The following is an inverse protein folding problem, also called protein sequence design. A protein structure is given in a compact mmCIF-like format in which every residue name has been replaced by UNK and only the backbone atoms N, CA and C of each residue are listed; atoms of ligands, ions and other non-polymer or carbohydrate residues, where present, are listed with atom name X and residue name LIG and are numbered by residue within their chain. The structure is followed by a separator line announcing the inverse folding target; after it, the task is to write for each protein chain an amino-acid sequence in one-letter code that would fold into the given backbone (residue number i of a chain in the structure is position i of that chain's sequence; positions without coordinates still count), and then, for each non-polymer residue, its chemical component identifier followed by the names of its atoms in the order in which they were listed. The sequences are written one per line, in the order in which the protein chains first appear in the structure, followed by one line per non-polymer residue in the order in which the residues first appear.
data_IF_775155772356
#
_entry.id   IF_775155772356
#
_cell.length_a   1.000
_cell.length_b   1.000
_cell.length_c   1.000
_cell.angle_alpha   90.00
_cell.angle_beta   90.00
_cell.angle_gamma   90.00
#
_symmetry.space_group_name_H-M   'P 1'
#
loop_
_entity.id
_entity.type
_entity.pdbx_description
1 polymer ?
#
# COMPACT_ATOMS: atom_id res chain seq x y z
N UNK A 1 18.65 3.07 24.79
CA UNK A 1 18.18 3.57 23.61
C UNK A 1 17.39 2.48 22.93
N UNK A 2 16.16 1.85 22.63
CA UNK A 2 15.29 0.74 21.59
C UNK A 2 15.75 1.65 20.74
N UNK A 3 15.90 1.44 19.98
CA UNK A 3 15.78 1.10 18.38
C UNK A 3 14.87 0.50 17.73
N UNK A 4 13.74 1.33 17.78
CA UNK A 4 12.62 0.34 17.17
C UNK A 4 12.59 0.67 15.80
N UNK A 5 12.92 -0.24 14.84
CA UNK A 5 12.58 -0.78 14.01
C UNK A 5 11.37 -0.33 13.23
N UNK A 6 11.08 0.52 12.79
CA UNK A 6 9.66 0.81 12.74
C UNK A 6 9.52 0.05 10.88
N UNK A 7 9.04 -0.84 10.66
CA UNK A 7 8.47 -1.25 9.75
C UNK A 7 6.96 -0.98 9.25
N UNK A 8 7.10 0.01 9.52
CA UNK A 8 5.64 0.93 9.68
C UNK A 8 5.39 1.89 8.30
N UNK A 9 6.37 1.11 6.38
CA UNK A 9 5.82 1.72 5.38
C UNK A 9 5.95 0.29 4.55
N UNK A 10 4.20 0.50 3.70
CA UNK A 10 4.05 -0.64 3.07
C UNK A 10 4.77 -0.21 1.79
N UNK A 11 5.47 -1.11 1.06
CA UNK A 11 6.39 -0.66 -0.20
C UNK A 11 5.84 -1.56 -1.08
N UNK A 12 6.22 -1.05 -2.47
CA UNK A 12 5.95 -2.04 -4.12
C UNK A 12 7.57 -1.94 -4.13
N UNK A 13 7.74 -3.15 -4.45
CA UNK A 13 9.04 -3.80 -5.09
C UNK A 13 8.72 -4.41 -6.34
N UNK A 14 9.35 -4.08 -7.08
CA UNK A 14 9.69 -5.21 -8.55
C UNK A 14 11.24 -5.47 -8.50
N UNK A 15 11.16 -7.02 -9.06
CA UNK A 15 12.77 -7.23 -9.21
C UNK A 15 12.93 -6.80 -10.91
N UNK A 16 13.93 -6.40 -11.29
CA UNK A 16 14.38 -5.91 -12.63
C UNK A 16 15.99 -6.37 -12.56
N UNK A 17 16.53 -6.87 -13.83
CA UNK A 17 17.93 -7.39 -14.35
C UNK A 17 19.31 -6.12 -14.10
N UNK A 18 18.49 -4.73 -13.27
CA UNK A 18 19.78 -4.12 -13.26
C UNK A 18 19.06 -2.56 -13.31
N UNK A 19 19.25 -1.56 -13.39
CA UNK A 19 19.62 -0.23 -13.94
C UNK A 19 18.18 0.20 -15.08
N UNK A 20 17.10 0.63 -14.56
CA UNK A 20 16.52 1.24 -15.45
C UNK A 20 16.20 2.84 -15.63
N UNK A 21 16.41 3.09 -16.88
CA UNK A 21 16.73 4.64 -16.85
C UNK A 21 15.32 5.46 -16.74
N UNK A 22 14.54 4.78 -17.27
CA UNK A 22 12.78 5.85 -17.32
C UNK A 22 12.62 5.05 -15.39
N UNK A 23 12.73 4.22 -14.87
CA UNK A 23 12.45 3.91 -13.08
C UNK A 23 13.69 5.19 -12.72
N UNK A 24 14.59 5.34 -13.05
CA UNK A 24 15.62 5.85 -12.39
C UNK A 24 15.29 7.59 -12.26
N UNK A 25 14.31 7.84 -12.98
CA UNK A 25 13.71 9.67 -13.08
C UNK A 25 13.69 10.17 -11.33
N UNK A 26 13.78 10.98 -11.27
CA UNK A 26 13.86 11.61 -9.91
C UNK A 26 12.16 12.08 -9.65
N UNK A 27 11.64 12.37 -10.57
CA UNK A 27 10.50 12.32 -10.42
C UNK A 27 9.36 11.16 -10.56
N UNK A 28 9.84 10.42 -10.72
CA UNK A 28 8.98 8.84 -9.93
C UNK A 28 9.68 8.20 -8.88
N UNK A 29 10.29 9.13 -7.79
CA UNK A 29 10.58 9.01 -6.61
C UNK A 29 10.59 7.16 -5.79
N UNK A 30 11.41 6.80 -7.01
CA UNK A 30 11.61 4.90 -7.17
C UNK A 30 12.55 5.00 -6.60
N UNK A 31 13.46 4.29 -5.69
CA UNK A 31 14.23 3.97 -4.91
C UNK A 31 15.05 2.24 -5.48
N UNK A 32 16.06 2.88 -5.93
CA UNK A 32 16.88 1.12 -6.76
C UNK A 32 17.63 1.10 -5.75
N UNK A 33 17.61 -0.21 -5.56
CA UNK A 33 18.40 -1.17 -4.51
C UNK A 33 19.27 -2.27 -5.48
N UNK A 34 20.60 -2.91 -4.98
CA UNK A 34 21.10 -4.62 -4.89
C UNK A 34 20.16 -5.09 -4.39
N UNK A 35 20.18 -6.08 -4.22
CA UNK A 35 19.79 -7.49 -3.47
C UNK A 35 20.84 -7.62 -2.32
N UNK A 36 20.51 -8.71 -1.90
CA UNK A 36 21.66 -9.41 -0.94
C UNK A 36 22.36 -10.58 -1.69
N UNK A 37 21.85 -11.29 -2.67
CA UNK A 37 22.25 -11.88 -3.65
C UNK A 37 23.25 -11.39 -4.76
N UNK A 38 24.02 -11.64 -5.18
CA UNK A 38 24.76 -11.57 -6.52
C UNK A 38 23.63 -11.42 -7.64
N UNK A 39 24.11 -10.17 -8.40
CA UNK A 39 22.79 -9.96 -9.65
C UNK A 39 21.39 -9.79 -9.20
N UNK A 40 21.23 -10.18 -8.02
CA UNK A 40 19.92 -9.08 -7.70
C UNK A 40 19.80 -8.13 -7.57
N UNK A 41 18.51 -7.18 -7.86
CA UNK A 41 18.11 -5.60 -7.92
C UNK A 41 16.77 -5.61 -8.05
N UNK A 42 16.45 -4.48 -7.63
CA UNK A 42 15.13 -4.16 -7.35
C UNK A 42 14.52 -2.80 -7.26
N UNK A 43 13.56 -2.13 -7.70
CA UNK A 43 13.25 -1.01 -7.71
C UNK A 43 11.68 -1.38 -6.25
N UNK A 44 11.58 0.05 -5.51
CA UNK A 44 10.44 0.00 -4.49
C UNK A 44 10.15 1.90 -4.74
N UNK A 45 8.63 1.22 -4.84
CA UNK A 45 8.25 3.04 -4.43
C UNK A 45 7.68 2.95 -2.87
N UNK A 46 7.52 4.08 -2.39
CA UNK A 46 6.72 4.18 -0.93
C UNK A 46 4.90 3.79 -1.04
N UNK A 47 4.74 3.85 -0.38
CA UNK A 47 3.23 3.80 -0.14
C UNK A 47 2.97 4.35 1.38
N UNK A 48 2.61 5.28 1.22
CA UNK A 48 3.05 6.53 2.44
C UNK A 48 2.39 6.38 4.07
N UNK A 49 1.23 5.45 4.29
CA UNK A 49 0.29 5.20 5.34
C UNK A 49 0.14 3.79 5.39
N UNK A 50 0.15 3.09 4.08
CA UNK A 50 -0.10 1.55 3.97
C UNK A 50 -0.72 1.24 5.19
N UNK A 51 -0.26 0.41 6.06
CA UNK A 51 -0.51 -0.33 7.30
C UNK A 51 -1.04 0.57 8.23
N UNK A 52 -0.39 1.77 8.33
CA UNK A 52 0.02 2.66 9.49
C UNK A 52 -1.86 3.17 9.69
N UNK A 53 -2.17 3.57 7.88
CA UNK A 53 -3.78 3.95 7.83
C UNK A 53 -5.10 3.20 8.38
N UNK A 54 -4.72 1.28 8.56
CA UNK A 54 -5.18 0.76 8.79
C UNK A 54 -5.62 0.70 10.02
N UNK A 55 -4.58 0.60 10.71
CA UNK A 55 -3.99 1.00 12.17
C UNK A 55 -5.18 2.21 13.11
N UNK A 56 -4.38 3.56 12.46
CA UNK A 56 -5.06 4.43 12.85
C UNK A 56 -6.59 4.74 12.45
N UNK A 57 -7.23 3.82 11.52
CA UNK A 57 -8.71 4.01 11.49
C UNK A 57 -9.21 3.01 12.65
N UNK A 58 -8.74 2.04 12.93
CA UNK A 58 -8.92 1.03 14.04
C UNK A 58 -8.94 1.84 15.32
N UNK A 59 -7.93 2.38 15.15
CA UNK A 59 -7.57 2.77 17.06
C UNK A 59 -8.42 3.86 17.38
N UNK A 60 -8.35 5.12 16.31
CA UNK A 60 -8.78 6.30 16.80
C UNK A 60 -10.70 6.93 16.05
N UNK A 61 -10.78 6.12 15.20
CA UNK A 61 -11.67 6.06 14.32
C UNK A 61 -13.20 5.30 15.18
N UNK A 62 -12.72 3.84 15.23
CA UNK A 62 -13.39 3.05 15.59
C UNK A 62 -12.91 3.24 17.40
N UNK A 63 -11.84 3.49 18.02
CA UNK A 63 -11.71 3.37 19.15
C UNK A 63 -11.68 2.17 20.05
N UNK A 64 -10.93 1.25 18.86
CA UNK A 64 -10.50 -0.26 19.01
C UNK A 64 -8.77 -0.51 19.31
N UNK A 65 -8.48 0.54 20.16
CA UNK A 65 -6.64 0.31 19.75
C UNK A 65 -6.73 -1.06 20.33
N UNK A 66 -5.49 -1.65 19.52
CA UNK A 66 -4.78 -2.30 20.41
C UNK A 66 -5.50 -4.32 19.75
N UNK A 67 -6.74 -3.75 19.31
CA UNK A 67 -7.82 -4.77 19.18
C UNK A 67 -7.58 -5.46 17.97
N UNK A 68 -6.29 -6.40 17.71
CA UNK A 68 -6.38 -6.65 16.51
C UNK A 68 -7.18 -7.93 15.96
N UNK A 69 -8.22 -8.45 16.18
CA UNK A 69 -8.94 -9.07 15.74
C UNK A 69 -10.12 -8.09 15.46
N UNK A 70 -10.25 -6.82 15.67
CA UNK A 70 -11.23 -5.95 15.12
C UNK A 70 -11.31 -6.14 13.58
N UNK A 71 -10.04 -5.90 12.93
CA UNK A 71 -10.05 -6.14 11.71
C UNK A 71 -10.76 -7.10 10.71
N UNK A 72 -11.13 -8.13 11.25
CA UNK A 72 -11.97 -8.74 10.93
C UNK A 72 -13.47 -8.62 10.78
N UNK A 73 -13.92 -8.05 11.58
CA UNK A 73 -15.38 -7.66 11.89
C UNK A 73 -15.45 -6.41 10.75
N UNK A 74 -14.48 -5.66 10.93
CA UNK A 74 -13.88 -4.07 9.79
C UNK A 74 -14.33 -4.77 8.33
N UNK A 75 -13.37 -6.19 7.91
CA UNK A 75 -13.31 -6.83 6.56
C UNK A 75 -14.56 -7.34 6.58
N UNK A 76 -15.33 -7.59 7.42
CA UNK A 76 -16.92 -8.80 7.00
C UNK A 76 -17.90 -7.23 6.62
N UNK A 77 -17.82 -5.86 7.31
CA UNK A 77 -18.51 -5.09 6.77
C UNK A 77 -18.10 -4.80 5.71
N UNK A 78 -16.72 -4.32 5.00
CA UNK A 78 -16.36 -3.83 3.54
C UNK A 78 -16.75 -5.14 2.80
N UNK A 79 -16.59 -6.13 3.12
CA UNK A 79 -17.03 -7.17 2.08
C UNK A 79 -18.23 -7.03 1.40
N UNK A 80 -19.43 -6.66 1.76
CA UNK A 80 -20.64 -6.15 1.19
C UNK A 80 -20.87 -5.03 0.42
N UNK A 81 -19.93 -3.92 0.99
CA UNK A 81 -19.37 -2.87 0.18
C UNK A 81 -19.23 -3.02 -0.94
N UNK A 82 -19.75 -2.53 -2.60
CA UNK A 82 -19.44 -2.33 -4.04
C UNK A 82 -18.40 -1.68 -3.77
N UNK A 83 -17.45 -1.86 -5.19
CA UNK A 83 -16.00 -1.46 -5.36
C UNK A 83 -16.27 0.46 -6.10
N UNK A 84 -15.37 1.12 -5.18
CA UNK A 84 -15.50 1.93 -5.30
C UNK A 84 -16.26 2.96 -3.93
N UNK A 85 -16.54 2.17 -3.19
CA UNK A 85 -16.69 2.46 -1.83
C UNK A 85 -17.92 3.42 -1.74
N UNK A 86 -19.33 3.08 -2.80
CA UNK A 86 -19.90 4.33 -3.23
C UNK A 86 -19.86 5.45 -3.48
N UNK A 87 -18.61 5.97 -4.00
CA UNK A 87 -18.23 7.26 -4.10
C UNK A 87 -17.53 8.05 -3.06
N UNK A 88 -17.12 7.86 -1.53
CA UNK A 88 -16.55 7.99 -0.62
C UNK A 88 -15.43 7.52 -1.19
N UNK A 89 -14.08 8.58 -1.01
CA UNK A 89 -12.71 8.46 -0.95
C UNK A 89 -12.19 8.86 0.43
N UNK A 90 -11.47 8.35 0.39
CA UNK A 90 -10.34 8.57 2.10
C UNK A 90 -8.91 9.20 1.18
N UNK A 91 -8.45 9.78 1.53
CA UNK A 91 -6.91 10.31 1.13
C UNK A 91 -5.70 10.20 2.62
N UNK A 92 -4.97 9.35 2.26
CA UNK A 92 -4.25 8.62 3.51
C UNK A 92 -3.34 9.33 4.18
N UNK A 93 -3.18 10.86 3.83
CA UNK A 93 -1.99 11.90 3.83
C UNK A 93 -1.54 12.17 5.49
N UNK A 94 -1.96 11.03 5.96
CA UNK A 94 -1.76 11.15 7.79
C UNK A 94 -0.30 11.63 8.32
N UNK A 95 0.39 11.20 7.44
CA UNK A 95 1.91 11.82 7.37
C UNK A 95 2.43 12.84 7.07
N UNK A 96 1.57 13.45 6.23
CA UNK A 96 1.61 14.46 5.17
C UNK A 96 1.65 13.90 3.36
N UNK A 97 1.89 14.97 2.92
CA UNK A 97 2.09 14.48 1.25
C UNK A 97 3.60 15.10 1.04
N UNK A 98 3.71 15.09 -0.10
CA UNK A 98 5.14 15.40 -0.86
C UNK A 98 5.18 16.04 -2.18
N UNK A 99 6.21 16.98 -2.28
CA UNK A 99 5.98 17.42 -3.47
C UNK A 99 4.93 18.65 -3.76
N UNK A 100 4.37 19.18 -4.17
CA UNK A 100 3.02 19.64 -4.77
C UNK A 100 2.21 19.56 -3.08
N UNK A 101 1.87 18.07 -2.97
CA UNK A 101 1.08 17.90 -2.21
C UNK A 101 1.60 18.31 -0.63
N UNK A 102 3.00 18.25 -0.19
CA UNK A 102 3.51 18.78 0.80
C UNK A 102 2.72 18.88 2.07
N UNK A 103 1.14 20.58 2.09
CA UNK A 103 0.53 20.61 2.95
C UNK A 103 -0.99 19.50 3.19
N UNK A 104 -0.91 18.23 2.42
CA UNK A 104 -1.84 17.67 2.32
C UNK A 104 -2.04 16.95 3.90
N UNK A 105 -3.31 16.77 4.32
CA UNK A 105 -3.84 15.99 5.52
C UNK A 105 -5.08 14.54 4.76
N UNK A 106 -4.67 14.27 5.62
CA UNK A 106 -5.86 12.63 5.33
C UNK A 106 -7.74 13.08 5.87
N UNK A 107 -7.99 12.84 4.92
CA UNK A 107 -9.33 13.35 4.98
C UNK A 107 -10.44 12.08 4.37
N UNK A 108 -11.73 11.86 4.51
CA UNK A 108 -12.58 11.33 3.89
C UNK A 108 -13.65 12.41 3.10
N UNK A 109 -13.89 12.04 1.67
CA UNK A 109 -14.49 12.87 1.22
C UNK A 109 -15.38 12.23 0.37
N UNK A 110 -17.08 13.03 0.13
CA UNK A 110 -17.97 12.46 -0.28
C UNK A 110 -18.78 11.67 0.95
N UNK A 111 -18.58 11.81 2.03
CA UNK A 111 -19.41 11.50 2.40
C UNK A 111 -21.07 11.36 2.89
N UNK A 112 -21.84 10.80 2.53
CA UNK A 112 -23.54 11.02 3.44
C UNK A 112 -24.02 9.98 4.57
N UNK A 113 -25.40 10.55 4.64
CA UNK A 113 -25.90 9.65 5.42
C UNK A 113 -25.50 8.21 5.86
N UNK A 114 -25.63 7.36 3.98
CA UNK A 114 -25.51 5.75 4.39
C UNK A 114 -24.34 6.01 4.51
N UNK A 115 -23.11 6.39 4.61
CA UNK A 115 -21.49 5.86 4.87
C UNK A 115 -21.72 5.11 6.21
N UNK A 116 -21.55 4.28 6.23
CA UNK A 116 -21.60 3.55 7.54
C UNK A 116 -19.93 3.01 7.38
N UNK A 117 -19.60 2.06 8.72
CA UNK A 117 -18.49 1.98 8.92
C UNK A 117 -17.89 0.67 7.87
N UNK A 118 -18.88 0.14 7.20
CA UNK A 118 -18.67 -0.67 6.25
C UNK A 118 -17.79 0.14 5.11
N UNK A 119 -18.64 1.22 4.28
CA UNK A 119 -17.71 1.86 3.40
C UNK A 119 -16.51 3.03 3.90
N UNK A 120 -16.72 3.20 5.08
CA UNK A 120 -15.47 3.84 5.70
C UNK A 120 -14.22 3.17 5.32
N UNK A 121 -14.42 1.74 5.72
CA UNK A 121 -13.45 0.68 5.81
C UNK A 121 -12.89 0.44 4.69
N UNK A 122 -14.17 0.05 3.84
CA UNK A 122 -13.31 -0.16 2.26
C UNK A 122 -12.90 0.89 1.51
N UNK A 123 -13.18 2.53 1.35
CA UNK A 123 -12.62 3.68 0.98
C UNK A 123 -11.23 3.36 1.64
N UNK A 124 -10.73 3.51 3.01
CA UNK A 124 -9.46 3.16 3.78
C UNK A 124 -8.43 2.12 2.94
N UNK A 125 -9.35 0.69 2.68
CA UNK A 125 -8.86 -0.23 1.65
C UNK A 125 -8.59 0.13 0.50
N UNK A 126 -8.91 0.77 -0.44
CA UNK A 126 -9.71 1.27 -1.36
C UNK A 126 -7.83 2.18 -1.71
N UNK A 127 -7.98 3.25 -1.10
CA UNK A 127 -7.08 4.74 -0.91
C UNK A 127 -5.43 4.16 -0.94
N UNK A 128 -5.01 3.27 0.07
CA UNK A 128 -3.89 2.49 -0.07
C UNK A 128 -3.88 2.20 -1.87
N UNK A 129 -4.85 0.89 -2.31
CA UNK A 129 -4.85 0.56 -4.00
C UNK A 129 -4.63 1.65 -4.52
N UNK A 130 -4.93 2.41 -4.54
CA UNK A 130 -4.58 4.05 -5.56
C UNK A 130 -3.39 4.65 -5.12
N UNK A 131 -2.57 4.36 -4.08
CA UNK A 131 -0.87 4.27 -4.01
C UNK A 131 -0.61 3.29 -4.71
N UNK A 132 -0.95 2.44 -4.46
CA UNK A 132 -0.29 0.97 -5.66
C UNK A 132 -0.35 1.42 -6.74
N UNK A 133 -1.82 1.63 -7.55
CA UNK A 133 -1.72 1.73 -9.23
C UNK A 133 -0.71 3.25 -9.28
N UNK A 134 -0.43 4.07 -8.81
CA UNK A 134 0.48 5.15 -8.96
C UNK A 134 1.79 4.44 -9.23
N UNK A 135 2.31 3.85 -8.34
CA UNK A 135 3.71 3.24 -8.59
C UNK A 135 3.75 2.36 -10.04
N UNK A 136 2.51 1.29 -9.67
CA UNK A 136 2.41 0.19 -11.08
C UNK A 136 2.30 1.18 -12.06
N UNK A 137 1.30 2.23 -12.29
CA UNK A 137 1.54 3.19 -13.56
C UNK A 137 3.28 3.71 -13.90
N UNK A 138 4.18 3.80 -13.32
CA UNK A 138 5.26 4.29 -13.44
C UNK A 138 6.23 2.89 -14.07
N UNK A 139 6.19 1.83 -13.57
CA UNK A 139 6.56 0.45 -13.92
C UNK A 139 6.02 0.19 -15.62
N UNK A 140 4.31 0.40 -15.47
CA UNK A 140 4.10 -0.08 -17.07
C UNK A 140 4.58 1.11 -18.20
N UNK A 141 4.98 1.95 -17.83
CA UNK A 141 5.44 3.40 -18.31
C UNK A 141 7.15 3.03 -18.74
N UNK A 142 7.41 2.35 -17.56
CA UNK A 142 9.23 2.26 -18.16
C UNK A 142 9.28 0.76 -18.83
N UNK A 143 8.21 0.07 -19.27
CA UNK A 143 8.20 -1.25 -19.87
C UNK A 143 8.36 -2.21 -18.97
N UNK A 144 8.32 -2.34 -18.19
CA UNK A 144 8.03 -3.10 -16.74
C UNK A 144 6.79 -3.90 -16.37
N UNK A 145 6.85 -5.09 -17.09
CA UNK A 145 5.44 -6.07 -16.68
C UNK A 145 4.75 -5.99 -15.56
N UNK A 146 3.84 -6.06 -15.27
CA UNK A 146 2.94 -6.50 -13.70
C UNK A 146 2.29 -7.74 -13.80
N UNK A 147 2.78 -8.78 -14.08
CA UNK A 147 2.06 -10.10 -14.12
C UNK A 147 1.32 -10.63 -13.01
N UNK A 148 2.55 -10.85 -11.90
CA UNK A 148 2.10 -11.46 -10.74
C UNK A 148 2.87 -10.92 -9.58
N UNK A 149 1.81 -10.72 -8.85
CA UNK A 149 2.16 -9.82 -7.29
C UNK A 149 2.40 -11.21 -5.69
N UNK A 150 3.10 -11.01 -5.12
CA UNK A 150 2.96 -11.65 -3.98
C UNK A 150 3.17 -10.86 -2.52
N UNK A 151 1.62 -11.12 -2.49
CA UNK A 151 1.03 -10.40 -1.08
C UNK A 151 2.23 -10.91 0.05
N UNK A 152 2.83 -9.72 1.32
CA UNK A 152 3.60 -10.66 2.25
C UNK A 152 3.08 -9.67 3.90
N UNK A 153 3.52 -10.62 4.84
CA UNK A 153 3.33 -9.77 6.12
C UNK A 153 1.83 -9.59 6.59
N UNK A 154 1.43 -8.57 7.30
CA UNK A 154 0.15 -8.38 8.11
C UNK A 154 -0.84 -8.03 7.18
N UNK A 155 -0.48 -7.42 5.63
CA UNK A 155 -1.50 -7.23 4.87
C UNK A 155 -2.05 -8.51 4.13
N UNK A 156 -1.38 -9.38 4.47
CA UNK A 156 -2.05 -10.61 3.71
C UNK A 156 -2.74 -11.70 4.42
N UNK A 157 -3.09 -10.99 5.29
CA UNK A 157 -4.54 -11.97 6.26
C UNK A 157 -5.38 -11.52 5.99
N UNK A 158 -5.94 -9.95 5.17
CA UNK A 158 -7.40 -10.04 4.39
C UNK A 158 -7.63 -10.03 3.36
N UNK A 159 -8.60 -11.02 3.02
CA UNK A 159 -8.84 -11.83 1.87
C UNK A 159 -9.99 -10.89 0.98
N UNK A 160 -10.65 -9.80 1.32
CA UNK A 160 -10.86 -8.74 0.92
C UNK A 160 -10.07 -7.68 0.46
N UNK A 161 -9.03 -7.39 1.18
CA UNK A 161 -7.95 -6.28 1.08
C UNK A 161 -7.51 -7.19 0.00
N UNK A 162 -7.23 -8.71 -0.30
CA UNK A 162 -5.93 -8.93 -1.34
C UNK A 162 -6.79 -9.14 -2.64
N UNK A 163 -8.03 -9.46 -2.92
CA UNK A 163 -9.15 -9.36 -3.90
C UNK A 163 -8.95 -7.77 -4.15
N UNK A 164 -9.56 -6.77 -3.88
CA UNK A 164 -9.44 -5.40 -3.80
C UNK A 164 -7.54 -4.64 -4.53
N UNK A 165 -6.91 -5.25 -4.17
CA UNK A 165 -5.41 -5.38 -4.42
C UNK A 165 -5.33 -5.72 -6.45
N UNK A 166 -5.63 -6.74 -6.23
CA UNK A 166 -6.01 -8.11 -7.39
C UNK A 166 -6.58 -6.63 -8.56
N UNK A 167 -7.83 -6.90 -8.24
CA UNK A 167 -8.99 -5.84 -8.60
C UNK A 167 -8.17 -4.57 -9.50
N UNK A 168 -7.67 -3.74 -8.62
CA UNK A 168 -7.56 -2.53 -8.78
C UNK A 168 -5.90 -2.54 -10.36
N UNK A 169 -5.61 -3.37 -9.34
CA UNK A 169 -3.61 -3.71 -9.82
C UNK A 169 -3.81 -4.31 -11.76
N UNK A 170 -5.05 -5.20 -11.41
CA UNK A 170 -5.35 -5.51 -13.05
C UNK A 170 -4.22 -7.13 -12.88
N UNK A 171 -3.91 -7.41 -11.77
CA UNK A 171 -2.64 -7.74 -11.88
C UNK A 171 -3.35 -9.82 -11.10
N UNK A 172 -2.46 -10.56 -11.30
CA UNK A 172 -2.97 -12.03 -10.74
C UNK A 172 -1.87 -11.76 -9.55
N UNK A 173 -2.42 -11.70 -8.29
CA UNK A 173 -2.27 -12.11 -6.78
C UNK A 173 -2.08 -13.14 -5.86
N UNK A 174 -0.86 -13.60 -5.53
CA UNK A 174 -1.33 -14.64 -4.01
C UNK A 174 -0.79 -14.33 -2.60
N UNK A 175 -1.07 -14.72 -2.10
CA UNK A 175 -0.38 -15.28 -0.46
C UNK A 175 0.43 -16.36 -0.21
N UNK A 176 1.43 -16.11 0.71
CA UNK A 176 1.75 -17.51 0.91
C UNK A 176 1.50 -18.04 2.41
N UNK A 177 1.93 -19.50 2.22
CA UNK A 177 1.97 -20.18 3.72
C UNK A 177 2.42 -19.42 4.92
N UNK A 178 3.61 -18.92 4.58
CA UNK A 178 4.27 -18.11 5.62
C UNK A 178 4.49 -16.81 5.18
N UNK A 179 4.19 -16.22 5.66
CA UNK A 179 3.56 -14.37 5.05
C UNK A 179 5.58 -13.92 6.15
N UNK A 180 5.56 -14.77 6.65
CA UNK A 180 6.48 -13.51 7.84
C UNK A 180 8.37 -13.99 6.61
N UNK A 181 8.13 -12.99 5.44
CA UNK A 181 9.43 -13.51 4.57
C UNK A 181 10.34 -12.56 4.96
N UNK A 182 10.19 -11.88 5.61
CA UNK A 182 11.70 -11.20 6.33
C UNK A 182 12.57 -11.75 7.60
N UNK A 183 11.73 -12.38 7.97
CA UNK A 183 12.30 -13.19 9.27
C UNK A 183 12.97 -14.52 8.59
N UNK A 184 12.44 -14.68 7.55
CA UNK A 184 13.03 -16.10 6.83
C UNK A 184 14.03 -15.55 6.29
N UNK A 185 13.91 -14.41 5.71
CA UNK A 185 14.94 -13.97 4.45
C UNK A 185 16.26 -13.97 5.34
N UNK A 186 15.91 -13.27 6.12
CA UNK A 186 17.42 -12.85 7.44
C UNK A 186 17.87 -14.02 7.71
N UNK A 187 17.06 -15.58 7.91
CA UNK A 187 17.22 -16.38 8.77
C UNK A 187 18.66 -17.09 7.10
N UNK A 188 17.71 -17.07 6.33
CA UNK A 188 18.56 -17.79 5.41
C UNK A 188 19.70 -17.18 4.69
N UNK A 189 19.85 -15.95 4.70
CA UNK A 189 21.17 -15.12 4.39
C UNK A 189 21.93 -15.32 5.59
N UNK A 190 21.96 -15.46 7.05
CA UNK A 190 22.72 -15.86 7.83
C UNK A 190 23.18 -16.49 7.94
N UNK A 191 22.47 -17.89 7.34
CA UNK A 191 23.12 -19.17 7.38
C UNK A 191 24.31 -19.12 5.76
N UNK A 192 23.92 -18.75 4.74
CA UNK A 192 24.88 -18.47 3.43
C UNK A 192 25.55 -17.75 3.69
N UNK A 193 25.50 -16.31 4.72
CA UNK A 193 27.07 -16.39 5.02
C UNK A 193 28.08 -16.59 5.87
N UNK A 194 27.51 -17.80 6.64
CA UNK A 194 28.74 -17.96 7.62
C UNK A 194 28.87 -19.71 7.25
N UNK A 195 28.57 -19.80 5.70
CA UNK A 195 28.59 -21.24 5.06
C UNK A 195 27.93 -22.81 5.37
N UNK A 196 26.96 -21.93 6.39
CA UNK A 196 25.73 -23.11 6.51
C UNK A 196 24.90 -23.54 5.47
N UNK A 197 24.89 -23.01 4.56
CA UNK A 197 24.41 -23.09 3.34
C UNK A 197 24.62 -23.02 2.37
N UNK A 198 25.07 -23.96 1.31
CA UNK A 198 25.48 -23.54 -0.56
C UNK A 198 24.48 -22.58 -1.36
N UNK A 199 23.43 -22.76 -1.38
CA UNK A 199 22.19 -21.63 -2.13
C UNK A 199 21.18 -21.64 -1.75
N UNK A 200 20.97 -20.06 -0.80
CA UNK A 200 19.69 -20.16 -0.59
C UNK A 200 18.40 -19.94 -1.45
N UNK A 201 18.69 -20.04 -2.79
CA UNK A 201 17.44 -20.34 -3.66
C UNK A 201 16.69 -21.68 -3.01
N UNK A 202 17.25 -22.72 -3.47
CA UNK A 202 16.65 -24.00 -2.78
C UNK A 202 15.97 -23.90 -1.40
N UNK A 203 15.72 -22.83 -0.56
CA UNK A 203 15.08 -22.84 0.50
C UNK A 203 13.82 -21.97 0.19
N UNK A 204 14.59 -20.68 -0.52
CA UNK A 204 13.12 -19.97 -1.10
C UNK A 204 11.82 -21.02 -2.04
N UNK A 205 12.38 -21.55 -2.54
CA UNK A 205 11.78 -22.93 -3.51
C UNK A 205 10.90 -23.50 -2.90
N UNK A 206 11.53 -23.85 -1.79
CA UNK A 206 10.83 -24.67 -0.82
C UNK A 206 9.76 -24.55 -0.35
N UNK A 207 10.25 -23.47 0.46
CA UNK A 207 9.33 -22.44 1.63
C UNK A 207 8.44 -21.46 0.82
N UNK A 208 8.28 -21.22 -0.81
CA UNK A 208 7.22 -20.16 -1.27
C UNK A 208 6.43 -20.88 -1.52
N UNK A 209 5.42 -21.85 -0.43
CA UNK A 209 4.09 -22.52 -1.25
C UNK A 209 3.40 -21.48 -1.07
N UNK A 210 2.42 -21.07 -2.15
CA UNK A 210 1.00 -20.37 -2.25
C UNK A 210 0.26 -21.07 -1.20
N UNK A 211 -0.07 -19.98 -0.79
CA UNK A 211 -1.79 -20.65 0.36
C UNK A 211 -2.93 -20.22 -0.75
N UNK A 212 -3.06 -18.85 -1.23
CA UNK A 212 -4.35 -18.34 -1.98
C UNK A 212 -3.94 -17.82 -3.19
N UNK A 213 -4.67 -17.76 -4.52
CA UNK A 213 -4.16 -17.14 -5.40
C UNK A 213 -5.45 -16.17 -5.87
N UNK A 214 -5.28 -14.95 -6.11
CA UNK A 214 -6.64 -13.92 -6.40
C UNK A 214 -6.70 -13.57 -7.64
N UNK A 215 -7.33 -13.89 -8.44
CA UNK A 215 -7.40 -13.82 -9.85
C UNK A 215 -8.17 -12.15 -10.20
N UNK A 216 -7.76 -11.26 -10.81
CA UNK A 216 -8.11 -10.03 -10.80
C UNK A 216 -9.34 -10.45 -11.68
N UNK A 217 -11.01 -9.11 -11.56
CA UNK A 217 -11.77 -9.28 -12.14
C UNK A 217 -11.75 -8.10 -12.82
N UNK A 218 -11.75 -8.04 -14.41
CA UNK A 218 -11.40 -7.16 -15.48
C UNK A 218 -12.50 -5.97 -15.73
N UNK A 219 -13.49 -6.08 -15.07
CA UNK A 219 -14.95 -5.53 -14.76
C UNK A 219 -14.41 -4.14 -14.27
N UNK A 220 -14.43 -4.63 -12.54
CA UNK A 220 -13.82 -3.99 -11.41
C UNK A 220 -12.19 -3.56 -11.96
N UNK A 221 -11.55 -4.04 -12.41
CA UNK A 221 -10.22 -3.64 -13.18
C UNK A 221 -10.46 -2.03 -13.74
N UNK A 222 -11.41 -1.90 -14.78
CA UNK A 222 -11.87 -0.83 -15.35
C UNK A 222 -12.42 -0.17 -15.04
N UNK A 223 -13.08 -0.51 -13.93
CA UNK A 223 -13.94 0.65 -12.59
C UNK A 223 -12.95 1.21 -12.02
N UNK A 224 -11.89 0.99 -11.28
CA UNK A 224 -10.90 0.92 -10.45
C UNK A 224 -10.02 1.98 -11.17
N UNK A 225 -9.84 1.90 -12.42
CA UNK A 225 -9.10 2.64 -13.01
C UNK A 225 -9.84 4.10 -13.38
N UNK A 226 -10.55 3.59 -13.77
CA UNK A 226 -11.48 5.29 -13.89
C UNK A 226 -11.58 6.15 -12.93
N UNK A 227 -11.92 5.64 -11.61
CA UNK A 227 -12.12 5.86 -10.28
C UNK A 227 -10.71 7.19 -9.96
N UNK A 228 -9.77 6.32 -10.10
CA UNK A 228 -8.18 5.92 -10.06
C UNK A 228 -7.95 7.56 -10.63
N UNK A 229 -8.26 7.88 -12.23
CA UNK A 229 -8.22 8.72 -12.82
C UNK A 229 -8.88 9.61 -12.58
N UNK A 230 -10.02 10.15 -12.32
CA UNK A 230 -10.86 11.04 -11.10
C UNK A 230 -9.86 11.37 -10.28
N UNK A 231 -9.70 10.30 -9.27
CA UNK A 231 -8.82 10.50 -8.09
C UNK A 231 -7.95 11.47 -8.42
N UNK A 232 -6.86 10.92 -9.04
CA UNK A 232 -5.52 11.94 -9.75
C UNK A 232 -5.99 13.38 -9.72
N UNK A 233 -7.03 13.53 -10.83
CA UNK A 233 -6.99 14.72 -11.29
C UNK A 233 -7.53 15.69 -9.95
N UNK A 234 -8.46 15.23 -9.31
CA UNK A 234 -8.76 15.98 -8.00
C UNK A 234 -7.95 16.18 -7.04
N UNK A 235 -7.10 15.38 -6.86
CA UNK A 235 -5.96 15.66 -6.09
C UNK A 235 -4.79 16.66 -6.52
N UNK A 236 -4.65 16.66 -7.88
CA UNK A 236 -3.72 17.57 -8.41
C UNK A 236 -4.54 18.49 -8.89
N UNK A 237 -5.42 19.02 -8.86
CA UNK A 237 -6.04 20.15 -9.78
C UNK A 237 -6.87 20.88 -8.70
N UNK A 238 -7.47 20.42 -8.05
CA UNK A 238 -8.51 20.71 -7.22
C UNK A 238 -8.26 21.01 -5.58
N UNK A 239 -7.42 19.93 -4.75
CA UNK A 239 -7.29 20.00 -3.78
C UNK A 239 -5.72 20.81 -3.18
N UNK A 240 -5.03 21.71 -3.72
CA UNK A 240 -4.09 22.13 -3.32
C UNK A 240 -4.40 23.07 -2.75
N UNK A 241 -5.09 24.37 -3.22
CA UNK A 241 -5.94 25.01 -2.44
C UNK A 241 -6.28 24.47 -1.05
N UNK A 242 -7.02 23.78 -1.19
CA UNK A 242 -8.05 22.82 0.14
C UNK A 242 -7.03 22.51 1.05
N UNK A 243 -5.91 21.46 0.70
CA UNK A 243 -4.92 21.32 1.70
C UNK A 243 -4.10 22.94 2.22
N UNK A 244 -3.79 23.64 1.62
CA UNK A 244 -2.91 24.96 2.14
C UNK A 244 -3.67 25.76 2.64
N UNK A 245 -5.36 25.50 2.80
CA UNK A 245 -6.23 26.93 3.35
C UNK A 245 -6.53 25.72 4.66
N UNK A 246 -6.40 24.45 4.78
CA UNK A 246 -6.64 23.38 6.25
C UNK A 246 -5.01 23.75 6.85
N UNK A 247 -3.95 24.07 6.05
CA UNK A 247 -2.58 23.89 7.06
C UNK A 247 -2.46 25.30 7.51
N UNK A 248 -2.87 26.49 7.13
CA UNK A 248 -3.03 27.90 7.56
C UNK A 248 -4.01 27.94 9.16
N UNK A 249 -5.35 26.94 9.15
CA UNK A 249 -6.23 26.57 10.42
C UNK A 249 -5.26 26.17 11.20
N UNK A 250 -4.61 24.89 10.86
CA UNK A 250 -3.64 24.38 11.63
C UNK A 250 -2.85 25.24 12.29
N UNK A 251 -1.83 25.88 11.54
CA UNK A 251 -1.45 26.98 12.26
C UNK A 251 -2.01 28.02 12.96
N UNK A 252 -2.90 28.34 12.66
CA UNK A 252 -3.81 29.48 13.81
C UNK A 252 -4.43 28.91 15.07
N UNK A 253 -4.44 27.42 15.21
CA UNK A 253 -4.72 26.89 16.24
C UNK A 253 -3.59 26.71 17.33
N UNK A 254 -2.40 26.32 16.73
CA UNK A 254 -1.31 26.04 17.43
C UNK A 254 -0.93 27.79 17.92
N UNK A 255 -0.83 28.82 17.50
CA UNK A 255 -1.05 29.84 18.16
C UNK A 255 -1.90 30.28 19.08
N UNK A 256 -2.81 29.52 19.16
CA UNK A 256 -3.66 30.07 19.96
C UNK A 256 -3.72 29.05 21.27
N UNK A 257 -2.59 28.74 21.77
CA UNK A 257 -2.46 27.53 22.73
C UNK A 257 -1.05 27.91 23.52
N UNK A 258 0.18 28.54 22.92
CA UNK A 258 1.04 29.69 23.13
C UNK A 258 0.64 31.08 24.27
#
# INVERSE_FOLDING_TARGET
RRQRQMCIRDRFCIATDGINEELSKPENELIFNSGTLENTYFYWGFIRTGGLALRWYRDNVCNEAGNGAYFDELNEKAQNVPCGSKGVLFLPYLTGGFGETSNASACFLNMTMDTDQGVQWRAVLEAIGYDYMSVTDIYKKAGVPLEFMTITEGGSNSEVWNQIKADMLGCKSATLENAQGAVLTDAVIAAYAVGDLEDPSQVFEKTRKIKKIYEPDPIRTKYYRSIYEQQRKLIKDDMAAVFETLHQISKIQEQSND
#
